data_IF_017117325954
#
_entry.id   IF_017117325954
#
_cell.length_a   1.000
_cell.length_b   1.000
_cell.length_c   1.000
_cell.angle_alpha   90.00
_cell.angle_beta   90.00
_cell.angle_gamma   90.00
#
_symmetry.space_group_name_H-M   'P 1'
#
loop_
_entity.id
_entity.type
_entity.pdbx_description
1 polymer ?
#
# COMPACT_ATOMS: atom_id res chain seq x y z
N UNK A 1 -8.69 -40.83 -15.30
CA UNK A 1 -7.19 -39.94 -14.80
C UNK A 1 -7.82 -39.98 -13.32
N UNK A 2 -6.82 -40.41 -12.06
CA UNK A 2 -6.84 -40.37 -11.12
C UNK A 2 -7.51 -38.94 -10.46
N UNK A 3 -8.16 -38.33 -9.24
CA UNK A 3 -8.67 -37.51 -8.96
C UNK A 3 -7.14 -36.80 -8.35
N UNK A 4 -6.60 -36.87 -7.99
CA UNK A 4 -4.90 -36.61 -8.10
C UNK A 4 -4.46 -35.42 -9.23
N UNK A 5 -4.75 -36.19 -10.06
CA UNK A 5 -3.97 -35.95 -11.40
C UNK A 5 -5.01 -34.70 -11.95
N UNK A 6 -5.98 -34.95 -12.08
CA UNK A 6 -7.57 -34.24 -12.47
C UNK A 6 -6.95 -32.72 -11.70
N UNK A 7 -7.02 -32.79 -10.22
CA UNK A 7 -6.52 -32.04 -9.52
C UNK A 7 -5.22 -30.74 -9.56
N UNK A 8 -4.25 -31.51 -9.83
CA UNK A 8 -2.96 -31.47 -10.21
C UNK A 8 -3.15 -30.28 -11.16
N UNK A 9 -3.79 -30.71 -12.38
CA UNK A 9 -4.00 -30.18 -13.75
C UNK A 9 -5.09 -29.44 -14.02
N UNK A 10 -6.12 -29.01 -13.20
CA UNK A 10 -7.03 -28.18 -12.90
C UNK A 10 -6.62 -27.05 -12.09
N UNK A 11 -5.40 -27.23 -11.05
CA UNK A 11 -5.16 -25.62 -10.88
C UNK A 11 -3.93 -25.39 -11.67
N UNK A 12 -2.70 -26.43 -12.05
CA UNK A 12 -2.04 -25.63 -12.66
C UNK A 12 -2.39 -25.20 -13.96
N UNK A 13 -3.36 -25.22 -14.52
CA UNK A 13 -4.22 -24.86 -16.36
C UNK A 13 -4.54 -23.50 -15.23
N UNK A 14 -5.26 -23.50 -14.50
CA UNK A 14 -6.13 -22.26 -13.84
C UNK A 14 -5.18 -21.09 -13.38
N UNK A 15 -4.21 -21.26 -13.21
CA UNK A 15 -2.78 -20.19 -12.82
C UNK A 15 -1.84 -20.10 -13.74
N UNK A 16 -1.96 -20.94 -14.92
CA UNK A 16 -1.18 -20.21 -15.73
C UNK A 16 -1.64 -18.90 -16.53
N UNK A 17 -0.49 -18.53 -16.53
CA UNK A 17 -0.10 -16.64 -17.06
C UNK A 17 1.04 -16.41 -17.98
N UNK A 18 0.45 -15.62 -18.91
CA UNK A 18 1.19 -15.42 -19.77
C UNK A 18 2.25 -13.77 -18.94
N UNK A 19 3.54 -13.98 -19.09
CA UNK A 19 4.72 -13.34 -18.45
C UNK A 19 4.76 -13.43 -16.96
N UNK A 20 5.43 -12.75 -16.40
CA UNK A 20 5.54 -12.92 -15.35
C UNK A 20 4.72 -12.63 -13.88
N UNK A 21 4.55 -13.73 -13.01
CA UNK A 21 3.77 -13.85 -12.03
C UNK A 21 4.13 -13.88 -10.53
N UNK A 22 3.72 -13.78 -9.54
CA UNK A 22 4.35 -13.83 -8.04
C UNK A 22 3.61 -15.21 -7.75
N UNK A 23 4.18 -16.40 -6.79
CA UNK A 23 3.26 -17.77 -6.01
C UNK A 23 2.99 -17.33 -4.47
N UNK A 24 1.91 -16.88 -4.57
CA UNK A 24 1.08 -17.08 -3.05
C UNK A 24 1.20 -18.46 -2.23
N UNK A 25 1.30 -19.24 -2.86
CA UNK A 25 1.24 -20.49 -1.91
C UNK A 25 1.08 -22.01 -2.89
N UNK A 26 1.26 -23.17 -2.06
CA UNK A 26 0.71 -24.19 -2.65
C UNK A 26 -0.85 -24.79 -1.98
N UNK A 27 -0.68 -25.46 -3.49
CA UNK A 27 -2.60 -26.16 -3.04
C UNK A 27 -2.59 -27.46 -2.42
N UNK A 28 -3.45 -27.56 -1.44
CA UNK A 28 -3.77 -28.69 -0.88
C UNK A 28 -4.77 -29.52 -1.08
N UNK A 29 -4.52 -30.96 -1.27
CA UNK A 29 -6.34 -31.60 -1.51
C UNK A 29 -5.90 -32.82 -0.75
N UNK A 30 -7.52 -32.87 -0.02
CA UNK A 30 -7.82 -33.38 1.03
C UNK A 30 -6.53 -33.50 1.96
N UNK A 31 -6.70 -32.61 2.75
CA UNK A 31 -5.50 -31.83 4.11
C UNK A 31 -3.75 -32.35 3.16
N UNK A 32 -3.67 -32.92 2.38
CA UNK A 32 -2.28 -33.36 1.77
C UNK A 32 -1.79 -32.18 0.93
N UNK A 33 -0.29 -31.15 0.98
CA UNK A 33 -0.36 -30.03 0.57
C UNK A 33 0.54 -30.75 -0.50
N UNK A 34 0.27 -30.55 -1.66
CA UNK A 34 1.18 -30.85 -3.29
C UNK A 34 1.99 -30.24 -3.73
N UNK A 35 3.33 -30.99 -4.12
CA UNK A 35 4.61 -30.16 -4.57
C UNK A 35 4.30 -29.57 -6.56
N UNK A 36 4.92 -28.55 -6.55
CA UNK A 36 4.80 -27.99 -7.60
C UNK A 36 3.20 -27.48 -8.13
N UNK A 37 2.54 -27.42 -7.14
CA UNK A 37 1.10 -27.49 -7.60
C UNK A 37 1.01 -25.65 -6.92
N UNK A 38 1.08 -24.91 -7.68
CA UNK A 38 0.93 -22.97 -7.18
C UNK A 38 0.13 -22.39 -7.55
N UNK A 39 -0.29 -21.43 -6.48
CA UNK A 39 -1.26 -20.68 -6.97
C UNK A 39 -0.74 -19.66 -7.14
N UNK A 40 -0.48 -19.00 -8.27
CA UNK A 40 0.44 -17.78 -9.06
C UNK A 40 -0.49 -16.38 -9.10
N UNK A 41 -0.33 -15.14 -9.18
CA UNK A 41 -1.03 -13.80 -9.40
C UNK A 41 0.01 -13.45 -10.64
N UNK A 42 -0.47 -13.33 -11.60
CA UNK A 42 0.08 -12.52 -13.06
C UNK A 42 0.33 -11.30 -12.20
N UNK A 43 2.46 -10.66 -12.66
CA UNK A 43 2.10 -9.50 -12.17
C UNK A 43 0.96 -8.39 -12.94
N UNK A 44 0.85 -8.46 -14.20
CA UNK A 44 0.03 -7.35 -14.78
C UNK A 44 -1.71 -6.97 -13.98
N UNK A 45 -1.84 -8.07 -13.61
CA UNK A 45 -3.44 -7.76 -12.95
C UNK A 45 -3.17 -6.99 -11.00
N UNK A 46 -1.73 -6.73 -10.94
CA UNK A 46 -1.50 -6.36 -9.51
C UNK A 46 -1.73 -4.69 -9.46
N UNK A 47 -2.54 -4.03 -10.51
CA UNK A 47 -2.85 -2.72 -10.82
C UNK A 47 -4.54 -2.76 -10.61
N UNK A 48 -4.62 -4.18 -10.04
CA UNK A 48 -5.93 -3.92 -9.35
C UNK A 48 -6.27 -3.99 -8.04
N UNK A 49 -7.03 -3.42 -7.31
CA UNK A 49 -7.82 -3.46 -6.09
C UNK A 49 -7.35 -4.85 -5.61
N UNK A 50 -6.82 -5.65 -4.21
CA UNK A 50 -7.13 -6.76 -3.66
C UNK A 50 -7.21 -6.09 -1.80
N UNK A 51 -8.02 -7.15 -1.18
CA UNK A 51 -8.13 -7.46 0.29
C UNK A 51 -7.52 -8.54 0.84
N UNK A 52 -6.69 -8.57 1.80
CA UNK A 52 -6.22 -9.21 2.73
C UNK A 52 -7.33 -9.18 4.21
N UNK A 53 -7.68 -10.35 4.16
CA UNK A 53 -8.83 -10.30 5.38
C UNK A 53 -8.86 -11.70 6.21
N UNK A 54 -8.74 -11.30 7.58
CA UNK A 54 -8.72 -12.42 8.27
C UNK A 54 -9.15 -12.37 9.93
N UNK A 55 -8.88 -13.27 10.75
CA UNK A 55 -8.61 -12.88 11.65
C UNK A 55 -7.75 -12.91 12.43
N UNK A 56 -6.66 -12.36 13.71
CA UNK A 56 -5.69 -11.92 14.77
C UNK A 56 -4.85 -13.31 14.57
N UNK A 57 -4.12 -13.01 14.22
CA UNK A 57 -3.23 -14.65 13.90
C UNK A 57 -3.36 -15.06 12.86
N UNK A 58 -3.97 -15.12 11.59
CA UNK A 58 -4.15 -15.75 10.17
C UNK A 58 -3.26 -15.51 9.65
N UNK A 59 -2.09 -14.95 10.15
CA UNK A 59 -0.98 -14.96 9.24
C UNK A 59 -1.03 -13.67 8.03
N UNK A 60 -2.02 -12.59 8.43
CA UNK A 60 -2.44 -11.56 7.24
C UNK A 60 -1.01 -10.37 7.57
N UNK A 61 -0.12 -10.01 8.03
CA UNK A 61 1.18 -9.74 8.13
C UNK A 61 2.06 -10.23 7.75
N UNK A 62 2.10 -12.05 7.30
CA UNK A 62 2.79 -12.77 6.48
C UNK A 62 2.65 -12.60 4.90
N UNK A 63 1.38 -12.65 4.88
CA UNK A 63 1.01 -12.62 4.00
C UNK A 63 1.19 -11.54 2.84
N UNK A 64 1.35 -10.17 3.38
CA UNK A 64 1.58 -8.70 2.49
C UNK A 64 3.23 -8.94 2.86
N UNK A 65 4.15 -9.35 4.06
CA UNK A 65 5.24 -9.94 3.71
C UNK A 65 5.59 -9.96 2.44
N UNK A 66 5.32 -11.74 2.29
CA UNK A 66 5.56 -12.57 1.75
C UNK A 66 5.32 -11.79 -0.46
N UNK A 67 4.43 -11.09 -0.31
CA UNK A 67 4.02 -10.51 -1.59
C UNK A 67 5.21 -8.71 -1.98
N UNK A 68 5.53 -8.52 -0.30
CA UNK A 68 6.38 -7.42 -0.59
C UNK A 68 7.16 -7.71 -0.92
N UNK A 69 8.06 -9.13 -0.30
CA UNK A 69 9.55 -9.55 -0.74
C UNK A 69 9.38 -9.80 -2.24
N UNK A 70 8.14 -10.66 -2.98
CA UNK A 70 8.61 -11.16 -3.91
C UNK A 70 8.73 -9.78 -5.21
N UNK A 71 7.49 -8.64 -5.01
CA UNK A 71 7.43 -7.81 -5.46
C UNK A 71 9.05 -6.94 -5.66
N UNK A 72 9.17 -6.31 -4.47
CA UNK A 72 10.87 -6.32 -4.60
C UNK A 72 11.82 -7.20 -5.06
N UNK A 73 11.85 -8.31 -4.88
CA UNK A 73 12.79 -9.29 -6.19
C UNK A 73 12.30 -9.11 -7.77
N UNK A 74 11.04 -8.78 -8.13
CA UNK A 74 11.25 -7.79 -9.82
C UNK A 74 11.27 -6.80 -9.97
N UNK A 75 11.63 -5.78 -8.78
CA UNK A 75 11.71 -4.60 -8.97
C UNK A 75 10.61 -3.65 -9.21
N UNK A 76 9.67 -4.23 -8.47
CA UNK A 76 8.21 -3.29 -7.86
C UNK A 76 8.05 -2.79 -6.50
N UNK A 77 7.90 -1.31 -6.68
CA UNK A 77 8.39 -0.89 -5.30
C UNK A 77 6.72 -0.84 -4.69
N UNK A 78 7.19 -0.56 -3.10
CA UNK A 78 6.10 -0.83 -2.22
C UNK A 78 5.75 -0.33 -1.24
N UNK A 79 4.69 0.57 -1.37
CA UNK A 79 4.91 1.88 -0.52
C UNK A 79 3.72 1.12 0.69
N UNK A 80 3.75 0.71 2.43
CA UNK A 80 3.20 0.13 3.09
C UNK A 80 3.18 1.07 3.98
N UNK A 81 1.61 1.24 4.88
CA UNK A 81 1.28 2.17 6.03
C UNK A 81 1.62 0.62 7.14
N UNK A 82 2.69 1.33 7.69
CA UNK A 82 3.22 -0.49 9.39
C UNK A 82 2.55 0.42 10.42
N UNK A 83 1.09 0.39 10.57
CA UNK A 83 0.58 0.73 11.66
C UNK A 83 0.93 -0.37 12.85
N UNK A 84 0.99 -1.15 12.67
CA UNK A 84 2.17 -1.77 13.94
C UNK A 84 3.30 -2.40 14.66
N UNK A 85 3.93 -1.89 13.46
CA UNK A 85 5.56 -1.82 13.18
C UNK A 85 6.04 -3.51 12.85
N UNK A 86 4.70 -3.84 13.23
CA UNK A 86 5.36 -5.58 12.45
C UNK A 86 5.53 -6.11 10.74
N UNK A 87 5.53 -4.90 10.33
CA UNK A 87 5.99 -5.01 8.59
C UNK A 87 7.58 -4.54 8.73
N UNK A 88 7.94 -3.76 9.50
CA UNK A 88 9.50 -2.90 9.24
C UNK A 88 10.52 -3.61 9.40
N UNK A 89 10.39 -5.17 9.96
CA UNK A 89 11.47 -6.28 9.80
C UNK A 89 12.49 -6.54 8.87
N UNK A 90 11.04 -6.67 7.70
CA UNK A 90 11.72 -7.21 6.11
C UNK A 90 13.05 -6.37 5.77
N UNK A 91 13.27 -5.34 6.73
CA UNK A 91 14.86 -4.80 6.18
C UNK A 91 16.06 -5.47 6.75
N UNK A 92 15.58 -6.71 7.77
CA UNK A 92 16.38 -7.58 8.34
C UNK A 92 16.76 -9.24 7.56
N UNK A 93 17.39 -9.21 7.65
CA UNK A 93 17.83 -10.78 7.65
C UNK A 93 16.86 -11.76 9.19
N UNK A 94 16.00 -12.84 8.21
CA UNK A 94 14.90 -13.31 9.05
C UNK A 94 16.11 -14.41 9.55
N UNK A 95 15.54 -15.39 10.48
CA UNK A 95 15.68 -16.39 11.15
C UNK A 95 15.34 -17.76 10.85
N UNK A 96 15.99 -18.89 10.14
CA UNK A 96 15.53 -19.74 9.62
C UNK A 96 15.28 -20.62 10.75
N UNK A 97 13.84 -21.28 10.29
CA UNK A 97 13.31 -22.09 11.88
C UNK A 97 12.30 -23.19 11.03
N UNK A 98 12.60 -24.48 11.41
CA UNK A 98 11.97 -25.35 11.20
C UNK A 98 10.62 -25.35 10.37
N UNK A 99 9.76 -25.08 10.97
CA UNK A 99 8.35 -25.08 10.66
C UNK A 99 8.45 -24.36 9.19
N UNK A 100 9.19 -23.58 9.00
CA UNK A 100 9.01 -22.74 7.65
C UNK A 100 9.89 -23.44 6.61
N UNK A 101 10.91 -24.02 6.97
CA UNK A 101 11.80 -25.10 5.85
C UNK A 101 10.79 -26.25 5.93
N UNK A 102 9.98 -27.28 6.44
CA UNK A 102 9.15 -28.22 6.58
C UNK A 102 7.88 -27.84 5.78
N UNK A 103 7.46 -26.70 6.12
CA UNK A 103 6.79 -25.77 4.84
C UNK A 103 6.52 -26.32 3.77
N UNK A 104 8.17 -25.06 2.85
CA UNK A 104 8.38 -24.91 1.72
C UNK A 104 9.20 -26.24 1.03
N UNK A 105 9.69 -27.05 2.02
CA UNK A 105 9.56 -28.49 1.39
C UNK A 105 8.69 -29.00 0.52
N UNK A 106 7.17 -28.88 1.25
CA UNK A 106 5.79 -29.80 1.36
C UNK A 106 5.71 -29.30 0.30
N UNK A 107 5.65 -28.20 -0.01
CA UNK A 107 5.20 -27.44 -1.42
C UNK A 107 6.11 -27.24 -2.71
N UNK A 108 7.65 -27.46 -2.17
CA UNK A 108 8.17 -27.52 -3.63
C UNK A 108 8.80 -25.58 -3.62
N UNK A 109 9.16 -25.14 -3.01
CA UNK A 109 9.17 -23.84 -3.22
C UNK A 109 10.84 -22.97 -1.96
N UNK A 110 11.60 -23.06 -2.82
CA UNK A 110 12.86 -22.77 -2.73
C UNK A 110 12.80 -21.20 -1.13
N UNK A 111 13.27 -21.73 0.08
CA UNK A 111 13.11 -20.53 1.09
C UNK A 111 14.74 -20.16 1.05
N UNK A 112 15.17 -19.34 1.42
CA UNK A 112 16.36 -18.98 1.42
C UNK A 112 15.82 -17.56 2.74
N UNK A 113 16.48 -16.77 4.03
CA UNK A 113 16.63 -15.80 4.67
C UNK A 113 17.41 -14.39 3.50
N UNK A 114 16.76 -13.60 3.83
CA UNK A 114 16.95 -12.80 3.19
C UNK A 114 16.53 -10.59 3.13
N UNK A 115 16.94 -9.77 3.82
CA UNK A 115 16.56 -8.75 3.90
C UNK A 115 16.87 -7.95 2.57
N UNK A 116 15.46 -7.39 2.24
CA UNK A 116 15.24 -6.44 1.45
C UNK A 116 15.37 -4.64 1.43
N UNK A 117 15.83 -3.77 0.95
CA UNK A 117 15.96 -2.63 0.11
C UNK A 117 14.61 -2.41 1.04
N UNK A 118 14.83 -1.29 2.17
CA UNK A 118 13.52 -0.36 3.04
C UNK A 118 14.25 1.05 3.46
N UNK A 119 13.30 2.00 2.91
CA UNK A 119 13.26 3.03 3.20
C UNK A 119 12.40 3.83 4.08
N UNK A 120 12.01 3.58 5.53
CA UNK A 120 11.40 4.44 6.54
C UNK A 120 11.12 6.02 6.32
N UNK A 121 10.10 5.97 6.05
CA UNK A 121 9.37 7.16 5.81
C UNK A 121 8.19 7.71 7.38
N UNK A 122 8.41 8.65 7.64
CA UNK A 122 7.82 9.13 8.85
C UNK A 122 6.93 11.03 8.46
N UNK A 123 5.91 10.53 9.09
CA UNK A 123 5.35 11.62 9.39
C UNK A 123 5.41 12.91 10.62
N UNK A 124 6.14 11.96 11.27
CA UNK A 124 6.10 12.49 12.87
C UNK A 124 8.20 13.16 12.82
N UNK A 125 8.44 13.16 14.46
CA UNK A 125 9.32 13.99 14.56
C UNK A 125 10.43 12.62 14.83
N UNK A 126 10.61 11.38 14.48
CA UNK A 126 10.93 10.17 15.02
C UNK A 126 11.98 10.16 13.35
N UNK A 127 12.88 8.97 13.98
CA UNK A 127 13.21 8.59 12.58
C UNK A 127 13.09 7.68 11.21
N UNK A 128 14.10 8.33 10.14
CA UNK A 128 13.13 8.19 8.76
C UNK A 128 13.51 9.21 8.04
N UNK A 129 13.56 9.14 6.56
CA UNK A 129 13.01 9.67 5.77
C UNK A 129 11.58 11.15 5.95
N UNK A 130 11.75 11.98 6.20
CA UNK A 130 10.62 13.26 6.51
C UNK A 130 9.35 13.15 5.33
N UNK A 131 8.55 12.50 5.35
CA UNK A 131 7.53 12.80 4.63
C UNK A 131 6.71 14.04 5.07
N UNK A 132 6.87 14.82 3.74
CA UNK A 132 6.62 16.65 3.83
C UNK A 132 5.16 16.27 2.95
N UNK A 133 4.08 17.06 3.07
CA UNK A 133 3.12 17.89 2.00
C UNK A 133 2.70 19.05 2.31
N UNK A 134 2.42 19.82 1.15
CA UNK A 134 1.85 21.53 1.52
C UNK A 134 0.54 21.80 1.36
N UNK A 135 -0.43 22.61 1.81
CA UNK A 135 -1.66 22.42 1.80
C UNK A 135 -1.88 22.51 0.45
N UNK A 136 -1.08 23.51 -0.57
CA UNK A 136 -1.48 23.33 -2.33
C UNK A 136 -1.63 22.16 -2.39
N UNK A 137 -0.74 21.02 -2.31
CA UNK A 137 -0.18 19.90 -3.11
C UNK A 137 -1.87 19.08 -2.59
N UNK A 138 -2.94 19.09 -1.67
CA UNK A 138 -4.08 18.68 -1.03
C UNK A 138 -5.27 19.19 -2.25
N UNK A 139 -5.24 20.13 -2.62
CA UNK A 139 -5.95 21.37 -3.30
C UNK A 139 -7.19 21.65 -2.33
N UNK A 140 -8.42 22.29 -2.65
CA UNK A 140 -9.54 22.68 -2.25
C UNK A 140 -10.59 21.63 -2.21
N UNK A 141 -10.55 20.49 -2.75
CA UNK A 141 -11.25 19.15 -2.94
C UNK A 141 -10.89 18.13 -1.73
N UNK A 142 -9.67 17.67 -1.80
CA UNK A 142 -8.94 17.01 -0.76
C UNK A 142 -9.29 17.43 0.40
N UNK A 143 -8.51 18.61 0.43
CA UNK A 143 -8.40 19.33 1.59
C UNK A 143 -9.92 19.76 2.45
N UNK A 144 -10.94 20.15 2.13
CA UNK A 144 -12.33 19.79 2.12
C UNK A 144 -12.54 18.50 3.01
N UNK A 145 -12.34 17.89 1.89
CA UNK A 145 -12.91 16.16 2.23
C UNK A 145 -12.37 15.63 3.88
N UNK A 146 -10.82 16.21 3.73
CA UNK A 146 -10.56 16.00 4.78
C UNK A 146 -10.65 16.79 6.24
N UNK A 147 -11.50 18.00 5.90
CA UNK A 147 -11.82 18.44 7.34
C UNK A 147 -13.68 18.24 7.48
N UNK A 148 -13.76 17.55 6.90
CA UNK A 148 -15.39 16.91 6.46
C UNK A 148 -16.16 18.07 6.81
N UNK A 149 -15.90 19.29 5.86
CA UNK A 149 -16.60 20.21 4.84
C UNK A 149 -17.47 20.06 4.26
N UNK A 150 -19.10 20.71 4.73
CA UNK A 150 -20.15 20.79 4.05
C UNK A 150 -19.94 21.69 2.42
N UNK A 151 -20.96 21.59 1.57
CA UNK A 151 -21.05 21.86 0.29
C UNK A 151 -20.18 23.67 0.22
N UNK A 152 -21.01 24.02 1.18
CA UNK A 152 -21.21 25.56 1.12
C UNK A 152 -19.40 25.60 1.86
N UNK A 153 -18.92 25.75 2.76
CA UNK A 153 -17.51 25.11 3.21
C UNK A 153 -16.44 25.20 2.58
N UNK A 154 -16.74 23.93 1.61
CA UNK A 154 -15.85 23.74 0.20
C UNK A 154 -15.99 24.10 -0.83
N UNK A 155 -17.16 24.41 -0.81
CA UNK A 155 -17.08 26.32 -1.95
C UNK A 155 -16.32 27.38 -1.67
N UNK A 156 -16.27 27.79 -0.19
CA UNK A 156 -15.98 28.91 0.08
C UNK A 156 -13.85 28.06 0.02
N UNK A 157 -14.01 27.30 0.60
CA UNK A 157 -12.18 27.40 0.10
C UNK A 157 -11.69 27.00 -0.61
N UNK A 158 -12.85 26.48 -2.02
CA UNK A 158 -12.43 26.48 -3.64
C UNK A 158 -12.12 27.75 -4.15
N UNK A 159 -12.63 28.61 -3.51
CA UNK A 159 -12.47 30.50 -4.04
C UNK A 159 -10.75 30.56 -3.36
N UNK A 160 -11.09 30.59 -1.81
CA UNK A 160 -9.69 30.52 -1.45
C UNK A 160 -8.78 30.09 -1.71
N UNK A 161 -8.31 28.81 -1.96
CA UNK A 161 -7.02 28.47 -2.79
C UNK A 161 -7.31 29.04 -4.31
N UNK A 162 -8.29 29.26 -5.23
CA UNK A 162 -8.43 30.40 -6.65
C UNK A 162 -7.75 31.30 -6.32
N UNK A 163 -8.29 31.87 -5.25
CA UNK A 163 -7.61 33.43 -4.98
C UNK A 163 -6.03 33.63 -4.40
N UNK A 164 -5.33 32.42 -3.83
CA UNK A 164 -4.40 32.09 -3.68
C UNK A 164 -3.48 32.20 -4.99
N UNK A 165 -3.90 31.21 -6.00
CA UNK A 165 -3.08 30.34 -7.01
C UNK A 165 -2.94 31.94 -8.08
N UNK A 166 -3.86 32.44 -8.27
CA UNK A 166 -4.39 33.44 -8.88
C UNK A 166 -2.98 35.23 -8.29
N UNK A 167 -2.85 35.03 -7.12
CA UNK A 167 -2.20 36.10 -6.63
C UNK A 167 -0.62 35.24 -6.42
N UNK A 168 -0.44 34.04 -6.72
CA UNK A 168 0.99 33.15 -6.54
C UNK A 168 1.31 33.45 -4.62
N UNK A 169 0.17 33.18 -3.93
CA UNK A 169 0.58 32.79 -2.93
C UNK A 169 0.20 31.28 -2.47
N UNK A 170 1.79 30.82 -2.55
CA UNK A 170 1.21 29.49 -1.74
C UNK A 170 1.37 29.16 -0.47
N UNK A 171 0.23 27.74 -0.72
CA UNK A 171 -0.22 27.69 0.67
C UNK A 171 0.72 26.36 1.16
N UNK A 172 1.53 26.87 2.70
CA UNK A 172 2.51 25.59 2.89
C UNK A 172 1.84 25.10 3.90
N UNK A 173 1.19 25.59 4.98
CA UNK A 173 0.94 24.65 6.13
C UNK A 173 -0.39 25.30 6.52
N UNK A 174 -1.14 24.86 7.93
CA UNK A 174 -2.15 25.09 8.16
C UNK A 174 -2.72 26.93 8.55
N UNK A 175 -1.33 27.31 9.03
CA UNK A 175 -1.07 28.69 9.80
C UNK A 175 -1.30 29.85 8.39
N UNK A 176 -0.93 29.39 6.84
CA UNK A 176 -1.03 30.24 5.91
C UNK A 176 -2.81 30.65 5.73
N UNK A 177 -3.03 29.02 5.36
CA UNK A 177 -4.68 28.87 5.12
C UNK A 177 -5.30 30.27 6.24
N UNK A 178 -4.97 29.99 7.04
CA UNK A 178 -5.37 30.71 8.54
C UNK A 178 -5.81 32.29 7.83
N UNK A 179 -4.45 32.56 7.73
CA UNK A 179 -4.18 33.56 7.59
C UNK A 179 -4.84 34.71 6.47
N UNK A 180 -4.90 33.65 4.90
CA UNK A 180 -5.67 34.29 3.98
C UNK A 180 -7.32 33.81 4.22
N UNK A 181 -7.74 33.10 5.47
CA UNK A 181 -9.03 33.62 5.22
C UNK A 181 -8.82 34.68 6.37
N UNK A 182 -8.41 34.90 7.48
CA UNK A 182 -8.51 36.26 8.17
C UNK A 182 -8.69 37.32 7.15
N UNK A 183 -7.39 37.38 6.08
CA UNK A 183 -7.21 38.33 5.13
C UNK A 183 -8.84 38.90 4.45
N UNK A 184 -9.57 37.54 4.04
CA UNK A 184 -10.44 37.48 2.70
C UNK A 184 -11.51 38.01 3.72
N UNK A 185 -11.81 37.61 4.90
CA UNK A 185 -13.31 37.98 5.74
C UNK A 185 -12.96 39.34 6.36
N UNK A 186 -11.43 40.22 6.04
CA UNK A 186 -11.82 41.44 6.89
C UNK A 186 -11.06 42.55 5.81
N UNK A 187 -9.78 42.68 5.54
CA UNK A 187 -9.29 43.69 4.47
C UNK A 187 -9.56 43.80 2.81
N UNK A 188 -9.47 41.97 2.66
CA UNK A 188 -9.15 41.55 1.37
C UNK A 188 -10.94 41.64 0.56
N UNK A 189 -11.77 41.62 1.20
CA UNK A 189 -12.92 41.37 1.67
C UNK A 189 -14.09 42.14 -0.03
N UNK A 190 -13.30 43.22 -0.33
CA UNK A 190 -13.81 44.11 -1.86
C UNK A 190 -13.02 43.01 -2.80
N UNK A 191 -11.97 42.58 -2.96
CA UNK A 191 -11.39 41.65 -3.89
C UNK A 191 -11.98 40.38 -4.24
N UNK A 192 -12.80 39.81 -3.42
CA UNK A 192 -13.32 38.19 -3.71
C UNK A 192 -14.69 38.91 -4.28
N UNK A 193 -15.44 39.76 -3.76
CA UNK A 193 -16.50 40.11 -3.60
C UNK A 193 -17.25 40.70 -4.94
N UNK A 194 -16.14 40.68 -6.01
CA UNK A 194 -16.14 41.34 -7.60
C UNK A 194 -16.75 39.70 -8.57
#
# INVERSE_FOLDING_TARGET
MDKRDNFIQDINNGYLSKGDSIILGGAILDGEPLADVHVKIPLKTLNRHGLIAGATGTGKTKTIQVLSEQLSNVGIPVLMMDIKGDFSGIAKEGKEEGFITERHAKINIPYNVASFPVELMSLSKQDGVRLRATVSEFGPVLFSRILDLNDTQAGVVAVIFKYCDDNKMPLLDLKDIKKVINYITEEGKDEISA
#
